data_IF_748449262167
#
_entry.id   IF_748449262167
#
_cell.length_a   1.000
_cell.length_b   1.000
_cell.length_c   1.000
_cell.angle_alpha   90.00
_cell.angle_beta   90.00
_cell.angle_gamma   90.00
#
_symmetry.space_group_name_H-M   'P 1'
#
loop_
_entity.id
_entity.type
_entity.pdbx_description
1 polymer ?
#
# COMPACT_ATOMS: atom_id res chain seq x y z
N UNK A 1 20.11 38.80 9.36
CA UNK A 1 18.78 38.26 9.24
C UNK A 1 18.51 36.93 8.54
N UNK A 2 19.80 36.22 8.39
CA UNK A 2 20.04 35.05 7.46
C UNK A 2 19.97 33.78 7.97
N UNK A 3 20.48 33.53 9.48
CA UNK A 3 20.32 31.62 10.21
C UNK A 3 18.88 31.67 10.10
N UNK A 4 17.64 32.07 10.36
CA UNK A 4 16.57 31.62 10.94
C UNK A 4 15.44 31.26 9.60
N UNK A 5 16.05 31.34 8.29
CA UNK A 5 15.65 31.02 7.23
C UNK A 5 16.12 29.80 6.73
N UNK A 6 17.93 29.17 7.77
CA UNK A 6 18.18 28.12 7.05
C UNK A 6 17.66 26.98 8.06
N UNK A 7 17.07 27.44 9.38
CA UNK A 7 16.57 26.12 10.08
C UNK A 7 15.28 25.86 9.68
N UNK A 8 14.47 27.04 9.45
CA UNK A 8 12.85 26.74 8.80
C UNK A 8 12.84 25.88 7.42
N UNK A 9 13.59 25.89 6.65
CA UNK A 9 13.79 25.47 5.33
C UNK A 9 14.70 24.00 5.44
N UNK A 10 15.29 23.69 6.39
CA UNK A 10 15.72 22.77 6.49
C UNK A 10 14.18 21.66 7.44
N UNK A 11 14.41 22.06 8.19
CA UNK A 11 12.78 21.56 8.85
C UNK A 11 11.68 21.27 7.63
N UNK A 12 11.34 22.51 7.38
CA UNK A 12 10.40 21.57 6.17
C UNK A 12 11.08 20.64 4.74
N UNK A 13 12.26 20.74 4.89
CA UNK A 13 12.76 20.07 3.60
C UNK A 13 12.27 18.67 4.49
N UNK A 14 12.81 18.22 5.68
CA UNK A 14 12.54 16.85 6.48
C UNK A 14 11.72 16.55 6.66
N UNK A 15 10.44 17.53 7.09
CA UNK A 15 8.90 17.37 7.00
C UNK A 15 8.21 17.42 5.64
N UNK A 16 9.16 17.13 4.87
CA UNK A 16 8.72 16.67 3.36
C UNK A 16 8.71 15.16 3.14
N UNK A 17 10.22 15.05 3.47
CA UNK A 17 10.63 13.74 3.09
C UNK A 17 10.67 12.66 4.45
N UNK A 18 9.23 13.20 5.35
CA UNK A 18 9.01 12.33 6.39
C UNK A 18 7.40 12.03 6.25
N UNK A 19 6.90 13.08 5.88
CA UNK A 19 5.39 13.48 5.74
C UNK A 19 4.80 12.71 4.62
N UNK A 20 5.24 12.28 3.59
CA UNK A 20 4.24 11.68 2.45
C UNK A 20 4.68 10.01 3.05
N UNK A 21 3.54 8.99 2.59
CA UNK A 21 3.40 7.73 2.52
C UNK A 21 3.17 6.68 4.08
N UNK A 22 2.29 7.42 4.83
CA UNK A 22 1.26 6.48 5.11
C UNK A 22 -0.07 6.73 4.72
N UNK A 23 -0.14 6.23 3.09
CA UNK A 23 -1.62 6.02 2.42
C UNK A 23 -1.99 4.68 3.47
N UNK A 24 -2.82 4.82 4.24
CA UNK A 24 -3.94 3.75 4.52
C UNK A 24 -4.28 2.84 3.09
N UNK A 25 -3.95 1.62 3.57
CA UNK A 25 -3.45 0.56 2.63
C UNK A 25 -5.48 -0.16 2.27
N UNK A 26 -6.29 0.89 1.66
CA UNK A 26 -7.66 0.94 1.63
C UNK A 26 -7.46 -0.08 0.61
N UNK A 27 -7.67 -1.32 0.70
CA UNK A 27 -8.41 -2.45 -0.11
C UNK A 27 -10.03 -1.38 -0.72
N UNK A 28 -9.62 -1.32 -2.50
CA UNK A 28 -10.51 -0.64 -3.20
C UNK A 28 -12.36 -1.31 -2.69
N UNK A 29 -13.31 -0.92 -2.83
CA UNK A 29 -14.67 -1.51 -3.02
C UNK A 29 -14.87 -1.22 -4.89
N UNK A 30 -14.79 -2.11 -5.69
CA UNK A 30 -15.39 -1.80 -6.67
C UNK A 30 -16.66 -0.75 -7.14
N UNK A 31 -16.92 -0.14 -7.88
CA UNK A 31 -18.01 1.23 -7.86
C UNK A 31 -19.39 0.11 -7.62
N UNK A 32 -20.22 0.99 -7.10
CA UNK A 32 -21.42 0.17 -6.96
C UNK A 32 -22.45 0.11 -7.90
N UNK A 33 -22.06 1.21 -9.05
CA UNK A 33 -22.88 1.57 -10.18
C UNK A 33 -22.27 0.53 -11.01
N UNK A 34 -21.11 -0.26 -11.26
CA UNK A 34 -21.65 -1.52 -11.93
C UNK A 34 -22.33 -2.51 -11.45
N UNK A 35 -21.98 -2.83 -10.05
CA UNK A 35 -22.66 -3.80 -9.60
C UNK A 35 -24.05 -3.52 -9.71
N UNK A 36 -24.82 -2.63 -9.08
CA UNK A 36 -26.38 -2.24 -9.58
C UNK A 36 -26.30 -2.49 -11.28
N UNK A 37 -25.58 -2.34 -12.16
CA UNK A 37 -26.07 -1.99 -13.63
C UNK A 37 -25.92 -3.98 -14.20
N UNK A 38 -25.40 -4.89 -13.00
CA UNK A 38 -24.78 -6.02 -13.04
C UNK A 38 -23.80 -6.03 -14.32
N UNK A 39 -22.73 -5.53 -14.48
CA UNK A 39 -21.96 -4.99 -15.72
C UNK A 39 -20.97 -5.94 -15.17
N UNK A 40 -20.71 -7.16 -15.50
CA UNK A 40 -19.67 -8.42 -15.34
C UNK A 40 -18.72 -7.75 -16.34
N UNK A 41 -18.40 -7.24 -17.10
CA UNK A 41 -17.24 -7.36 -18.26
C UNK A 41 -16.80 -5.62 -17.81
N UNK A 42 -17.36 -4.94 -17.31
CA UNK A 42 -16.99 -3.88 -16.32
C UNK A 42 -16.50 -4.23 -14.62
N UNK A 43 -16.80 -5.48 -14.30
CA UNK A 43 -16.52 -5.56 -13.17
C UNK A 43 -15.22 -6.53 -13.00
N UNK A 44 -14.86 -6.95 -14.06
CA UNK A 44 -13.88 -8.30 -14.82
C UNK A 44 -13.00 -7.15 -14.75
N UNK A 45 -12.71 -6.10 -15.88
CA UNK A 45 -11.82 -5.38 -15.40
C UNK A 45 -11.10 -4.49 -14.42
N UNK A 46 -12.21 -4.14 -13.77
CA UNK A 46 -12.11 -3.36 -12.40
C UNK A 46 -10.94 -3.80 -11.72
N UNK A 47 -11.44 -5.75 -11.39
CA UNK A 47 -10.41 -6.39 -10.24
C UNK A 47 -9.55 -6.84 -11.19
N UNK A 48 -9.32 -6.73 -12.16
CA UNK A 48 -8.19 -7.14 -12.82
C UNK A 48 -6.63 -6.02 -12.65
N UNK A 49 -7.27 -4.60 -12.65
CA UNK A 49 -6.94 -3.52 -11.86
C UNK A 49 -6.01 -2.98 -10.61
N UNK A 50 -7.07 -3.94 -9.74
CA UNK A 50 -7.05 -3.95 -8.59
C UNK A 50 -6.18 -4.67 -7.94
N UNK A 51 -6.25 -5.66 -8.73
CA UNK A 51 -4.97 -7.01 -8.22
C UNK A 51 -3.68 -6.50 -8.58
N UNK A 52 -3.42 -5.81 -10.20
CA UNK A 52 -2.31 -5.31 -10.02
C UNK A 52 -1.98 -4.40 -9.34
N UNK A 53 -2.50 -3.59 -8.87
CA UNK A 53 -2.68 -2.32 -7.92
C UNK A 53 -2.15 -2.91 -6.40
N UNK A 54 -3.07 -4.03 -6.25
CA UNK A 54 -2.33 -4.92 -4.79
C UNK A 54 -1.09 -5.36 -5.31
N UNK A 55 -0.83 -5.83 -6.33
CA UNK A 55 0.76 -6.60 -6.23
C UNK A 55 1.52 -5.40 -6.18
N UNK A 56 1.09 -3.87 -6.93
CA UNK A 56 2.15 -3.44 -6.73
C UNK A 56 2.84 -2.83 -5.13
N UNK A 57 1.52 -2.26 -4.33
CA UNK A 57 1.81 -2.40 -3.04
C UNK A 57 2.40 -3.03 -2.42
N UNK A 58 2.34 -4.66 -2.95
CA UNK A 58 2.95 -5.80 -2.11
C UNK A 58 4.59 -5.29 -1.92
N UNK A 59 5.35 -4.97 -3.71
CA UNK A 59 6.37 -4.93 -4.09
C UNK A 59 6.76 -3.26 -2.77
N UNK A 60 6.13 -2.51 -3.16
CA UNK A 60 6.67 -1.67 -2.11
C UNK A 60 6.74 -1.27 -0.73
N UNK A 61 6.33 -2.37 -0.45
CA UNK A 61 6.01 -3.22 1.27
C UNK A 61 7.63 -3.70 1.12
N UNK A 62 7.70 -5.19 0.56
CA UNK A 62 9.06 -5.42 0.43
C UNK A 62 10.29 -5.19 0.19
N UNK A 63 10.27 -3.40 -1.08
CA UNK A 63 11.36 -2.59 -0.64
C UNK A 63 11.35 -1.87 0.29
N UNK A 64 10.57 -1.49 1.77
CA UNK A 64 10.42 -1.03 2.75
C UNK A 64 10.99 -1.53 3.32
N UNK A 65 10.86 -3.09 3.49
CA UNK A 65 11.33 -4.19 4.48
C UNK A 65 12.82 -3.83 4.35
N UNK A 66 13.19 -4.43 3.17
CA UNK A 66 14.51 -4.18 2.70
C UNK A 66 15.47 -2.97 3.37
N UNK A 67 15.08 -2.13 3.23
CA UNK A 67 15.11 -0.84 3.42
C UNK A 67 15.85 -0.68 5.09
N UNK A 68 14.43 -0.63 5.63
CA UNK A 68 14.52 -1.31 7.03
C UNK A 68 15.22 -2.41 7.45
N UNK A 69 15.43 -3.37 6.53
CA UNK A 69 16.74 -4.87 7.41
C UNK A 69 18.22 -3.95 7.45
N UNK A 70 18.17 -3.28 5.73
CA UNK A 70 19.91 -2.08 5.85
C UNK A 70 19.94 -1.48 6.86
N UNK A 71 19.15 -0.56 7.14
CA UNK A 71 19.23 0.33 8.07
C UNK A 71 18.49 0.12 9.22
N UNK A 72 18.95 -0.25 9.84
CA UNK A 72 18.37 -0.55 11.34
C UNK A 72 18.12 0.53 12.14
N UNK A 73 16.84 1.14 12.87
CA UNK A 73 16.94 2.29 13.80
C UNK A 73 16.10 1.28 15.19
N UNK A 74 16.23 2.47 16.06
CA UNK A 74 15.59 2.04 17.11
C UNK A 74 13.69 1.59 17.09
N UNK A 75 13.04 2.20 15.78
CA UNK A 75 11.57 2.54 15.39
C UNK A 75 11.29 0.91 14.53
N UNK A 76 12.68 0.64 13.46
CA UNK A 76 12.73 -0.30 12.82
C UNK A 76 12.77 -1.91 13.17
N UNK A 77 12.94 -1.99 14.75
CA UNK A 77 13.32 -3.37 15.41
C UNK A 77 12.21 -3.37 17.07
N UNK A 78 11.40 -2.46 16.59
CA UNK A 78 10.66 -2.65 17.96
C UNK A 78 11.36 -2.20 19.54
N UNK A 79 12.54 -1.43 18.91
CA UNK A 79 13.43 -0.35 20.17
C UNK A 79 12.78 0.29 20.94
N UNK A 80 12.08 1.13 20.51
CA UNK A 80 11.38 2.54 20.62
C UNK A 80 9.94 1.80 21.57
N UNK A 81 9.35 0.66 21.30
CA UNK A 81 7.82 0.52 21.53
C UNK A 81 8.10 -0.87 21.03
N UNK A 82 8.33 -2.21 22.00
CA UNK A 82 7.27 -3.58 21.76
C UNK A 82 6.35 -3.42 20.70
N UNK A 83 5.45 -2.47 20.95
CA UNK A 83 4.10 -2.29 19.69
C UNK A 83 4.38 -2.33 18.71
N UNK A 84 5.82 -1.78 17.89
CA UNK A 84 5.53 -1.42 16.68
C UNK A 84 7.26 -1.91 15.89
N UNK A 85 7.10 -2.98 15.77
CA UNK A 85 8.39 -2.97 14.53
C UNK A 85 7.94 -3.32 13.33
N UNK A 86 8.54 -2.31 12.74
CA UNK A 86 8.38 -2.02 11.29
C UNK A 86 8.31 -2.55 10.11
N UNK A 87 9.77 -3.47 10.88
CA UNK A 87 9.95 -4.33 9.67
C UNK A 87 8.79 -5.51 9.92
N UNK A 88 8.88 -6.03 10.81
CA UNK A 88 7.47 -7.30 10.92
C UNK A 88 6.20 -6.71 10.23
N UNK A 89 5.63 -5.12 10.30
CA UNK A 89 4.64 -4.70 9.86
C UNK A 89 4.52 -4.48 8.46
N UNK A 90 6.28 -4.31 7.55
CA UNK A 90 5.64 -4.41 6.31
C UNK A 90 5.62 -5.95 5.82
N UNK A 91 6.25 -7.09 6.35
CA UNK A 91 6.24 -8.00 5.68
C UNK A 91 4.93 -8.86 6.02
N UNK A 92 3.91 -8.17 6.72
CA UNK A 92 3.17 -8.57 7.46
C UNK A 92 1.84 -7.93 6.15
N UNK A 93 2.35 -6.91 5.99
CA UNK A 93 1.28 -6.10 4.92
C UNK A 93 1.84 -6.77 3.40
N UNK A 94 2.76 -6.69 3.16
CA UNK A 94 3.42 -7.96 1.83
C UNK A 94 2.89 -8.86 2.18
N UNK A 95 2.11 -9.86 2.64
CA UNK A 95 1.38 -11.10 2.90
C UNK A 95 -0.18 -10.66 2.60
N UNK A 96 -0.43 -9.73 3.27
CA UNK A 96 -1.99 -9.08 3.11
C UNK A 96 -2.31 -9.00 1.63
N UNK A 97 -1.38 -7.30 0.99
CA UNK A 97 -1.94 -7.66 -0.20
C UNK A 97 -1.33 -8.64 -1.27
N UNK A 98 -0.76 -9.38 -0.99
CA UNK A 98 -0.45 -10.69 -2.20
C UNK A 98 -1.51 -11.35 -2.00
N UNK A 99 -2.00 -11.55 -1.15
CA UNK A 99 -3.83 -11.92 -0.76
C UNK A 99 -4.63 -11.30 -1.49
N UNK A 100 -4.90 -10.07 -1.38
CA UNK A 100 -6.09 -9.37 -1.43
C UNK A 100 -6.12 -9.50 -3.41
N UNK A 101 -4.61 -9.36 -3.68
CA UNK A 101 -4.50 -9.52 -5.46
C UNK A 101 -4.92 -10.57 -6.17
N UNK A 102 -4.75 -11.81 -4.95
CA UNK A 102 -4.98 -13.19 -5.71
C UNK A 102 -6.34 -13.32 -5.45
N UNK A 103 -6.96 -13.12 -4.30
CA UNK A 103 -8.55 -12.81 -4.08
C UNK A 103 -9.31 -12.05 -5.44
N UNK A 104 -8.78 -10.51 -5.64
CA UNK A 104 -9.26 -9.79 -6.65
C UNK A 104 -8.98 -10.34 -7.92
N UNK A 105 -7.86 -11.15 -8.34
CA UNK A 105 -7.68 -11.89 -9.67
C UNK A 105 -9.06 -13.08 -9.50
N UNK A 106 -9.27 -13.63 -8.41
CA UNK A 106 -10.16 -14.83 -8.56
C UNK A 106 -11.73 -14.05 -8.90
N UNK A 107 -11.95 -12.70 -8.56
CA UNK A 107 -12.96 -11.80 -8.66
C UNK A 107 -13.29 -11.65 -10.15
N UNK A 108 -12.21 -11.55 -10.74
CA UNK A 108 -11.89 -10.93 -12.11
C UNK A 108 -12.71 -11.86 -13.05
N UNK A 109 -11.93 -13.38 -12.59
CA UNK A 109 -12.00 -14.81 -13.33
C UNK A 109 -13.33 -15.17 -13.16
N UNK A 110 -13.99 -14.98 -12.37
CA UNK A 110 -15.92 -15.10 -11.82
C UNK A 110 -16.72 -14.17 -12.55
N UNK A 111 -16.23 -12.78 -12.63
CA UNK A 111 -17.23 -11.90 -13.29
C UNK A 111 -16.61 -12.15 -14.96
N UNK A 112 -15.88 -12.31 -15.39
CA UNK A 112 -15.45 -12.84 -17.02
C UNK A 112 -16.13 -14.12 -17.29
N UNK A 113 -16.05 -14.70 -16.28
CA UNK A 113 -16.87 -16.37 -16.75
C UNK A 113 -18.46 -15.95 -16.72
N UNK A 114 -19.25 -14.76 -16.33
CA UNK A 114 -20.13 -14.96 -16.30
C UNK A 114 -20.93 -13.64 -17.31
N UNK A 115 -20.03 -13.13 -18.06
CA UNK A 115 -19.97 -12.38 -19.61
C UNK A 115 -19.96 -13.78 -20.70
N UNK A 116 -21.52 -13.29 -21.20
CA UNK A 116 -22.54 -14.21 -22.16
C UNK A 116 -21.32 -14.06 -23.28
#
# INVERSE_FOLDING_TARGET
MTIQKGWIQRGVLWGLVLGGLVACAIIASPPEGLIAKNDHAALAAWYEKEAAHLRQHAKDMMVMAEEYRKNPDSSTRGVVSPKIDLLQHCEELVGMYTKAAEEADLLAKGHRGMVK
#
